data_IF_241738365972
#
_entry.id   IF_241738365972
#
_cell.length_a   1.000
_cell.length_b   1.000
_cell.length_c   1.000
_cell.angle_alpha   90.00
_cell.angle_beta   90.00
_cell.angle_gamma   90.00
#
_symmetry.space_group_name_H-M   'P 1'
#
loop_
_entity.id
_entity.type
_entity.pdbx_description
1 polymer ?
#
# COMPACT_ATOMS: atom_id res chain seq x y z
N UNK A 1 6.25 1.58 12.96
CA UNK A 1 5.61 0.32 12.53
C UNK A 1 4.95 -0.70 12.94
N UNK A 2 3.59 -0.62 13.27
CA UNK A 2 2.78 -1.38 13.71
C UNK A 2 2.88 -2.78 12.59
N UNK A 3 3.15 -3.84 13.35
CA UNK A 3 3.44 -5.35 12.42
C UNK A 3 1.64 -5.53 12.15
N UNK A 4 0.98 -6.00 11.74
CA UNK A 4 -0.43 -6.40 11.10
C UNK A 4 0.01 -7.92 12.36
N UNK A 5 -0.70 -7.65 13.30
CA UNK A 5 -0.63 -8.76 14.26
C UNK A 5 -1.04 -10.15 13.92
N UNK A 6 -1.63 -10.54 12.79
CA UNK A 6 -2.61 -11.48 11.94
C UNK A 6 -1.60 -12.01 10.94
N UNK A 7 -0.17 -11.67 10.46
CA UNK A 7 -0.21 -12.54 9.23
C UNK A 7 1.41 -13.46 9.70
N UNK A 8 0.93 -14.75 9.55
CA UNK A 8 1.52 -15.72 9.56
C UNK A 8 3.35 -15.38 9.10
N UNK A 9 2.76 -14.89 7.48
CA UNK A 9 4.02 -14.08 6.99
C UNK A 9 4.41 -12.69 7.36
N UNK A 10 5.63 -11.95 7.68
CA UNK A 10 6.42 -10.89 7.46
C UNK A 10 5.38 -9.68 6.68
N UNK A 11 4.41 -9.65 6.65
CA UNK A 11 3.76 -8.31 5.77
C UNK A 11 4.10 -7.41 6.36
N UNK A 12 5.15 -6.30 5.52
CA UNK A 12 5.22 -5.12 6.35
C UNK A 12 4.37 -4.20 4.94
N UNK A 13 3.79 -3.32 5.79
CA UNK A 13 2.67 -2.22 5.26
C UNK A 13 4.01 -1.32 4.60
N UNK A 14 4.10 -0.93 3.62
CA UNK A 14 4.82 -0.02 2.62
C UNK A 14 4.61 1.01 2.54
N UNK A 15 5.14 2.02 2.56
CA UNK A 15 4.79 3.52 2.23
C UNK A 15 5.03 3.33 0.58
N UNK A 16 4.59 5.28 -0.31
CA UNK A 16 4.91 5.02 -1.48
C UNK A 16 6.11 4.98 -1.25
N UNK A 17 7.35 5.91 -0.49
CA UNK A 17 8.78 6.30 -0.98
C UNK A 17 9.51 4.78 -0.97
N UNK A 18 8.86 3.99 -0.02
CA UNK A 18 9.51 2.59 0.07
C UNK A 18 9.32 1.61 -1.25
N UNK A 19 8.23 1.61 -1.72
CA UNK A 19 7.52 0.95 -2.97
C UNK A 19 8.47 1.73 -4.31
N UNK A 20 8.30 3.17 -3.97
CA UNK A 20 9.35 3.52 -5.43
C UNK A 20 11.07 3.56 -5.17
N UNK A 21 12.01 2.93 -4.32
CA UNK A 21 12.74 2.46 -4.13
C UNK A 21 12.91 1.33 -4.31
N UNK A 22 12.24 0.36 -4.42
CA UNK A 22 12.09 -1.24 -4.14
C UNK A 22 12.02 -1.04 -6.09
N UNK A 23 11.26 -0.43 -6.61
CA UNK A 23 11.40 -0.82 -8.14
C UNK A 23 12.17 -0.03 -9.49
N UNK A 24 13.05 1.42 -8.25
CA UNK A 24 13.48 2.11 -9.20
C UNK A 24 15.06 1.82 -10.27
N UNK A 25 15.07 0.90 -9.90
CA UNK A 25 16.42 0.32 -10.56
C UNK A 25 15.70 -0.16 -11.61
N UNK A 26 14.88 -0.64 -11.69
CA UNK A 26 14.17 -1.23 -13.55
C UNK A 26 12.89 -0.26 -14.02
N UNK A 27 12.23 0.43 -13.23
CA UNK A 27 11.32 1.11 -13.57
C UNK A 27 10.98 2.47 -13.14
N UNK A 28 10.38 3.31 -13.59
CA UNK A 28 10.20 4.16 -13.51
C UNK A 28 8.85 4.68 -12.81
N UNK A 29 8.25 5.25 -11.95
CA UNK A 29 7.33 5.82 -11.62
C UNK A 29 6.56 6.78 -12.37
N UNK A 30 5.29 6.66 -13.02
CA UNK A 30 4.85 7.44 -13.65
C UNK A 30 3.32 7.39 -13.50
N UNK A 31 2.99 7.58 -12.20
CA UNK A 31 1.63 7.86 -11.08
C UNK A 31 1.71 6.82 -10.05
N UNK A 32 0.96 7.72 -9.12
CA UNK A 32 0.51 7.52 -7.89
C UNK A 32 -0.71 8.31 -7.46
N UNK A 33 -1.56 7.43 -6.90
CA UNK A 33 -3.14 8.11 -6.39
C UNK A 33 -3.29 7.36 -5.22
N UNK A 34 -3.56 7.83 -4.62
CA UNK A 34 -4.31 7.94 -3.09
C UNK A 34 -5.64 7.49 -3.33
N UNK A 35 -5.98 7.00 -2.93
CA UNK A 35 -7.61 6.52 -2.71
C UNK A 35 -8.40 6.01 -1.34
N UNK A 36 -9.67 6.65 -0.59
CA UNK A 36 -10.31 6.49 0.41
C UNK A 36 -11.00 5.55 0.31
N UNK A 37 -11.59 4.80 1.01
CA UNK A 37 -12.93 4.33 0.98
C UNK A 37 -13.44 4.08 2.32
N UNK A 38 -14.81 4.00 2.91
CA UNK A 38 -15.68 3.77 3.71
C UNK A 38 -15.84 1.86 3.76
N UNK A 39 -15.33 1.02 4.47
CA UNK A 39 -15.71 -0.42 4.73
C UNK A 39 -15.94 -0.36 6.11
N UNK A 40 -17.34 -2.05 6.05
CA UNK A 40 -17.11 -2.71 7.09
C UNK A 40 -15.88 -3.25 7.43
N UNK A 41 -15.27 -3.09 8.71
CA UNK A 41 -14.44 -4.44 9.06
C UNK A 41 -14.99 -5.77 9.62
N UNK A 42 -13.87 -6.47 9.36
CA UNK A 42 -14.56 -8.25 10.01
C UNK A 42 -15.40 -8.33 11.25
N UNK A 43 -15.08 -7.10 12.20
CA UNK A 43 -15.71 -6.89 13.45
C UNK A 43 -16.81 -6.09 13.75
N UNK A 44 -17.27 -5.75 11.86
CA UNK A 44 -18.55 -5.04 12.17
C UNK A 44 -18.65 -3.30 12.32
N UNK A 45 -17.33 -2.54 12.33
CA UNK A 45 -16.96 -1.39 12.50
C UNK A 45 -17.14 -0.34 11.15
N UNK A 46 -17.40 0.24 11.11
CA UNK A 46 -17.40 1.20 10.04
C UNK A 46 -16.09 2.07 10.01
N UNK A 47 -14.73 1.49 8.73
CA UNK A 47 -13.39 2.42 8.94
C UNK A 47 -13.46 3.03 7.59
N UNK A 48 -12.72 3.97 7.78
CA UNK A 48 -11.90 4.87 6.53
C UNK A 48 -10.85 3.44 6.11
N UNK A 49 -10.31 3.05 5.07
CA UNK A 49 -9.32 2.80 4.73
C UNK A 49 -8.75 4.20 3.58
N UNK A 50 -7.35 4.37 3.74
CA UNK A 50 -6.99 4.77 2.80
C UNK A 50 -5.90 3.66 2.11
N UNK A 51 -5.41 3.73 0.67
CA UNK A 51 -4.30 3.18 0.40
C UNK A 51 -3.59 3.90 -1.16
N UNK A 52 -2.73 3.41 -1.58
CA UNK A 52 -2.22 3.88 -2.46
C UNK A 52 -1.91 3.30 -3.79
N UNK A 53 -2.40 3.23 -5.13
CA UNK A 53 -2.43 3.14 -5.97
C UNK A 53 -0.88 3.39 -7.02
N UNK A 54 -0.09 2.46 -7.39
CA UNK A 54 0.95 2.84 -8.21
C UNK A 54 1.50 2.76 -9.49
N UNK A 55 1.38 3.31 -10.38
CA UNK A 55 1.83 2.45 -11.83
C UNK A 55 3.46 2.99 -12.09
N UNK A 56 4.03 2.04 -12.70
CA UNK A 56 5.44 1.85 -12.81
C UNK A 56 5.19 1.68 -14.51
N UNK A 57 6.26 2.48 -15.59
CA UNK A 57 6.77 2.19 -16.62
C UNK A 57 8.62 1.48 -16.60
N UNK A 58 8.40 0.52 -17.44
CA UNK A 58 10.15 -0.18 -17.75
C UNK A 58 10.71 0.95 -17.97
N UNK A 59 11.76 0.86 -17.71
CA UNK A 59 12.79 1.65 -18.11
C UNK A 59 14.12 0.71 -19.31
#
# INVERSE_FOLDING_TARGET
>A
MEKLPFTQENFNLYDVSQVHSLFSHSFKLINSHEQRENVVSKNGDNVERVFYTLTFQSI
#
